data_IF_120827245552
#
_entry.id   IF_120827245552
#
_cell.length_a   1.000
_cell.length_b   1.000
_cell.length_c   1.000
_cell.angle_alpha   90.00
_cell.angle_beta   90.00
_cell.angle_gamma   90.00
#
_symmetry.space_group_name_H-M   'P 1'
#
loop_
_entity.id
_entity.type
_entity.pdbx_description
1 polymer ?
#
# COMPACT_ATOMS: atom_id res chain seq x y z
N UNK A 1 12.78 9.61 -25.14
CA UNK A 1 13.22 8.51 -24.18
C UNK A 1 11.50 8.44 -23.56
N UNK A 2 11.10 6.93 -23.12
CA UNK A 2 9.91 6.67 -22.95
C UNK A 2 9.75 6.42 -21.17
N UNK A 3 9.36 6.86 -20.52
CA UNK A 3 9.61 6.80 -19.22
C UNK A 3 8.15 6.26 -18.82
N UNK A 4 8.89 5.00 -18.42
CA UNK A 4 7.74 3.83 -17.98
C UNK A 4 7.65 4.66 -15.75
N UNK A 5 6.53 4.88 -15.91
CA UNK A 5 5.63 5.65 -14.93
C UNK A 5 5.28 4.48 -13.64
N UNK A 6 6.06 3.87 -13.25
CA UNK A 6 6.07 2.17 -12.54
C UNK A 6 6.87 2.74 -10.89
N UNK A 7 6.63 3.53 -10.19
CA UNK A 7 7.43 3.90 -9.22
C UNK A 7 6.64 3.19 -8.17
N UNK A 8 7.27 2.44 -6.96
CA UNK A 8 6.79 1.91 -5.79
C UNK A 8 7.34 1.26 -4.53
N UNK A 9 6.99 1.02 -3.87
CA UNK A 9 8.55 0.55 -2.70
C UNK A 9 8.19 1.60 -1.88
N UNK A 10 8.01 3.16 -2.06
CA UNK A 10 8.37 3.76 -1.03
C UNK A 10 7.98 3.71 0.55
N UNK A 11 6.96 3.00 0.80
CA UNK A 11 6.07 3.04 1.78
C UNK A 11 6.05 1.72 2.08
N UNK A 12 6.43 0.62 1.75
CA UNK A 12 6.70 -1.01 1.95
C UNK A 12 5.32 -1.52 2.98
N UNK A 13 4.33 -2.28 2.78
CA UNK A 13 3.67 -2.83 3.81
C UNK A 13 4.82 -3.97 4.31
N UNK A 14 4.09 -4.73 5.99
CA UNK A 14 4.22 -5.97 6.21
C UNK A 14 4.29 -5.48 7.65
N UNK A 15 4.64 -6.94 8.30
CA UNK A 15 4.64 -7.17 9.71
C UNK A 15 5.56 -6.62 10.68
N UNK A 16 6.70 -6.19 10.31
CA UNK A 16 8.09 -6.04 11.12
C UNK A 16 7.94 -4.68 11.12
N UNK A 17 7.66 -3.55 11.95
CA UNK A 17 7.52 -2.04 11.74
C UNK A 17 9.16 -1.52 12.06
N UNK A 18 10.02 -2.31 12.31
CA UNK A 18 11.33 -1.81 11.72
C UNK A 18 11.73 -2.09 10.51
N UNK A 19 11.43 -2.56 9.80
CA UNK A 19 11.79 -2.67 8.39
C UNK A 19 10.30 -2.43 7.25
N UNK A 20 9.21 -2.23 7.72
CA UNK A 20 8.23 -1.11 7.20
C UNK A 20 7.55 -0.36 7.51
N UNK A 21 6.97 0.10 6.46
CA UNK A 21 6.07 1.89 7.29
C UNK A 21 4.61 1.53 7.50
N UNK A 22 4.66 0.44 6.50
CA UNK A 22 2.71 0.41 6.84
C UNK A 22 2.72 -1.81 6.98
N UNK A 23 1.02 -1.31 7.87
CA UNK A 23 1.44 -2.75 8.20
C UNK A 23 -0.03 -3.62 7.18
N UNK A 24 0.36 -4.69 6.81
CA UNK A 24 -0.75 -5.53 5.49
C UNK A 24 -2.39 -4.85 4.95
N UNK A 25 -3.23 -3.78 6.43
CA UNK A 25 -3.89 -2.88 5.66
C UNK A 25 -3.93 -1.68 5.55
N UNK A 26 -2.80 -1.35 5.02
CA UNK A 26 -1.77 0.05 4.49
C UNK A 26 -2.08 1.09 5.70
N UNK A 27 -1.77 1.07 7.05
CA UNK A 27 -2.24 1.72 8.00
C UNK A 27 -0.78 1.95 8.67
N UNK A 28 -0.41 3.48 8.90
CA UNK A 28 1.09 3.23 9.55
C UNK A 28 1.49 2.32 10.53
N UNK A 29 2.33 2.15 11.09
CA UNK A 29 2.77 1.39 12.19
C UNK A 29 2.84 2.22 13.82
N UNK A 30 2.61 3.79 13.34
CA UNK A 30 2.98 4.81 14.40
C UNK A 30 1.99 5.75 14.59
N UNK A 31 0.83 5.52 13.67
CA UNK A 31 -0.19 6.15 13.73
C UNK A 31 -1.73 5.89 13.81
N UNK A 32 -2.86 5.39 14.55
CA UNK A 32 -3.42 4.48 14.34
C UNK A 32 -4.70 5.11 13.24
N UNK A 33 -4.85 6.04 12.98
CA UNK A 33 -5.34 6.78 12.11
C UNK A 33 -5.01 7.19 10.67
N UNK A 34 -4.01 7.03 10.01
CA UNK A 34 -3.18 7.18 9.16
C UNK A 34 -2.43 6.18 8.31
N UNK A 35 -3.48 6.10 6.81
CA UNK A 35 -3.18 5.20 5.48
C UNK A 35 -2.24 5.61 4.74
N UNK A 36 -1.58 4.68 3.96
CA UNK A 36 -1.54 5.23 2.35
C UNK A 36 -1.65 4.20 1.35
N UNK A 37 -2.34 4.66 0.41
CA UNK A 37 -3.45 3.41 -0.03
C UNK A 37 -3.22 4.15 -1.45
N UNK A 38 -1.53 3.76 -2.16
CA UNK A 38 -1.04 3.91 -3.60
C UNK A 38 0.17 2.72 -4.12
N UNK A 39 0.92 3.30 -5.10
CA UNK A 39 2.09 2.60 -5.26
C UNK A 39 2.97 1.99 -4.65
N UNK A 40 3.05 3.13 -2.84
CA UNK A 40 3.96 2.80 -2.41
C UNK A 40 4.19 1.54 -1.62
N UNK A 41 3.11 0.95 -1.23
CA UNK A 41 3.31 -0.30 -0.37
C UNK A 41 3.83 -1.39 -0.69
N UNK A 42 4.19 -1.81 -2.02
CA UNK A 42 4.78 -2.93 -2.39
C UNK A 42 6.23 -2.98 -1.98
N UNK A 43 6.07 -4.57 -1.77
CA UNK A 43 7.22 -4.69 -1.28
C UNK A 43 8.83 -5.23 -2.20
N UNK A 44 8.25 -5.30 -3.24
CA UNK A 44 8.72 -5.02 -4.68
C UNK A 44 8.32 -4.90 -5.78
N UNK A 45 8.80 -4.19 -7.00
CA UNK A 45 7.93 -4.11 -8.18
C UNK A 45 7.52 -5.35 -8.46
N UNK A 46 6.48 -4.92 -9.63
CA UNK A 46 5.98 -5.85 -10.18
C UNK A 46 6.42 -6.09 -11.52
N UNK A 47 6.57 -7.13 -12.31
CA UNK A 47 7.29 -7.50 -13.61
C UNK A 47 6.14 -6.56 -14.93
N UNK A 48 5.20 -6.29 -14.43
CA UNK A 48 3.93 -5.43 -15.39
C UNK A 48 3.73 -4.25 -14.33
N UNK A 49 2.95 -3.47 -15.09
CA UNK A 49 2.27 -2.45 -14.60
C UNK A 49 1.24 -3.01 -13.51
N UNK A 50 1.48 -2.02 -12.34
CA UNK A 50 0.91 -2.68 -10.81
C UNK A 50 -0.66 -1.86 -10.71
N UNK A 51 -0.85 -0.79 -12.08
CA UNK A 51 -2.15 -0.21 -11.77
C UNK A 51 -3.31 -0.63 -11.44
N UNK A 52 -3.86 -2.03 -11.83
CA UNK A 52 -4.50 -2.51 -11.33
C UNK A 52 -4.67 -3.50 -9.93
N UNK A 53 -2.97 -3.95 -9.73
CA UNK A 53 -3.03 -4.35 -8.05
C UNK A 53 -3.20 -3.18 -6.74
N UNK A 54 -2.83 -1.60 -7.92
CA UNK A 54 -3.09 -0.57 -6.61
C UNK A 54 -4.62 -0.07 -6.44
N UNK A 55 -5.05 -0.29 -7.74
CA UNK A 55 -6.93 -0.01 -7.55
C UNK A 55 -7.38 -2.05 -6.69
N UNK A 56 -6.88 -2.91 -7.06
CA UNK A 56 -7.58 -4.33 -5.95
C UNK A 56 -7.04 -3.51 -4.65
N UNK A 57 -5.95 -3.03 -4.35
CA UNK A 57 -5.48 -2.79 -2.54
C UNK A 57 -6.76 -2.00 -2.25
N UNK A 58 -7.03 -0.90 -2.94
CA UNK A 58 -6.93 0.76 -2.49
C UNK A 58 -8.66 -0.08 -2.31
N UNK A 59 -9.60 -1.10 -2.48
CA UNK A 59 -10.77 -1.53 -2.98
C UNK A 59 -10.89 -2.12 -1.41
N UNK A 60 -9.97 -3.26 -1.39
CA UNK A 60 -9.68 -4.03 -0.05
C UNK A 60 -9.47 -3.24 1.14
N UNK A 61 -8.60 -2.24 1.38
CA UNK A 61 -8.39 -1.26 2.15
C UNK A 61 -9.45 -0.38 2.63
N UNK A 62 -10.25 -0.11 1.79
CA UNK A 62 -11.83 0.97 1.73
C UNK A 62 -12.85 -0.18 2.37
N UNK A 63 -12.76 -1.65 2.40
CA UNK A 63 -14.14 -2.34 2.73
C UNK A 63 -13.46 -2.94 4.73
N UNK A 64 -12.09 -2.52 4.45
CA UNK A 64 -11.76 -2.82 5.82
C UNK A 64 -11.86 -1.73 7.08
N UNK A 65 -11.46 -0.35 6.23
CA UNK A 65 -11.78 0.87 6.89
C UNK A 65 -13.81 1.15 7.47
N UNK A 66 -14.14 0.45 5.90
CA UNK A 66 -15.75 -0.01 6.21
C UNK A 66 -16.32 -0.60 7.36
N UNK A 67 -15.25 -1.63 7.62
CA UNK A 67 -15.43 -2.70 8.90
C UNK A 67 -15.16 -1.83 10.16
N UNK A 68 -14.15 -1.32 10.18
CA UNK A 68 -13.46 -0.38 11.30
C UNK A 68 -14.25 0.62 11.96
N UNK A 69 -14.65 1.60 11.17
CA UNK A 69 -15.13 2.81 11.74
C UNK A 69 -16.86 3.01 10.86
N UNK A 70 -17.28 1.97 10.36
CA UNK A 70 -19.01 1.73 9.85
C UNK A 70 -19.70 1.33 10.66
#
# INVERSE_FOLDING_TARGET
IQVMANQCGTCRFGDDPATTVLDRNCRTHDLENLYVVDGSFFPSNASVSPALTIIANALRVGDHLIERFG
#
